data_IF_830911199078
#
_entry.id   IF_830911199078
#
_cell.length_a   1.000
_cell.length_b   1.000
_cell.length_c   1.000
_cell.angle_alpha   90.00
_cell.angle_beta   90.00
_cell.angle_gamma   90.00
#
_symmetry.space_group_name_H-M   'P 1'
#
loop_
_entity.id
_entity.type
_entity.pdbx_description
1 polymer ?
#
# COMPACT_ATOMS: atom_id res chain seq x y z
N UNK A 1 -31.14 -15.43 -40.87
CA UNK A 1 -31.37 -14.00 -39.94
C UNK A 1 -29.76 -13.31 -39.39
N UNK A 2 -29.23 -12.92 -40.41
CA UNK A 2 -27.74 -12.56 -39.87
C UNK A 2 -27.53 -11.05 -40.01
N UNK A 3 -26.68 -10.49 -39.07
CA UNK A 3 -25.99 -8.84 -38.72
C UNK A 3 -26.89 -8.63 -37.59
N UNK A 4 -26.38 -8.29 -36.05
CA UNK A 4 -24.88 -7.40 -36.52
C UNK A 4 -24.93 -6.52 -35.54
N UNK A 5 -25.43 -6.76 -33.85
CA UNK A 5 -25.22 -5.47 -33.05
C UNK A 5 -23.97 -5.39 -32.83
N UNK A 6 -23.58 -3.88 -33.60
CA UNK A 6 -22.29 -3.10 -33.87
C UNK A 6 -21.96 -3.22 -32.05
N UNK A 7 -21.26 -3.69 -31.98
CA UNK A 7 -20.36 -3.50 -30.47
C UNK A 7 -19.71 -2.15 -30.41
N UNK A 8 -20.22 -1.03 -29.52
CA UNK A 8 -19.34 0.34 -29.53
C UNK A 8 -18.19 -0.34 -29.31
N UNK A 9 -16.97 -0.14 -29.85
CA UNK A 9 -15.51 0.16 -29.79
C UNK A 9 -15.18 1.08 -28.74
N UNK A 10 -15.02 0.12 -27.48
CA UNK A 10 -14.42 1.09 -26.58
C UNK A 10 -13.13 1.06 -26.78
N UNK A 11 -12.99 2.45 -26.70
CA UNK A 11 -11.04 2.43 -27.20
C UNK A 11 -10.03 2.39 -26.73
N UNK A 12 -9.61 1.53 -27.50
CA UNK A 12 -8.37 1.00 -26.76
C UNK A 12 -7.03 1.86 -25.65
N UNK A 13 -7.21 1.16 -25.07
CA UNK A 13 -6.95 1.45 -23.49
C UNK A 13 -5.45 0.17 -23.34
N UNK A 14 -4.95 -0.21 -24.34
CA UNK A 14 -3.53 -0.73 -24.34
C UNK A 14 -2.63 -0.32 -23.53
N UNK A 15 -2.82 -0.34 -21.46
CA UNK A 15 -2.04 -0.35 -20.77
C UNK A 15 -2.01 -0.66 -19.51
N UNK A 16 -1.30 -1.41 -18.98
CA UNK A 16 -1.68 -1.89 -17.63
C UNK A 16 -2.06 -0.90 -16.88
N UNK A 17 -2.69 -0.62 -15.63
CA UNK A 17 -3.17 0.85 -15.69
C UNK A 17 -1.96 0.62 -14.40
N UNK A 18 -0.95 1.27 -14.45
CA UNK A 18 0.47 1.32 -13.40
C UNK A 18 -0.44 1.98 -12.28
N UNK A 19 -0.27 1.16 -10.61
CA UNK A 19 -0.93 1.86 -9.70
C UNK A 19 -0.14 2.65 -9.42
N UNK A 20 -0.77 4.04 -9.29
CA UNK A 20 0.33 5.65 -8.76
C UNK A 20 0.40 5.66 -7.15
N UNK A 21 1.36 5.80 -6.78
CA UNK A 21 2.04 6.15 -5.60
C UNK A 21 2.68 7.48 -5.30
N UNK A 22 2.86 7.64 -4.83
CA UNK A 22 4.25 8.46 -3.80
C UNK A 22 5.27 8.45 -4.50
N UNK A 23 6.19 9.67 -4.53
CA UNK A 23 7.31 9.60 -4.89
C UNK A 23 8.16 9.01 -3.81
N UNK A 24 7.79 9.06 -2.24
CA UNK A 24 8.24 8.78 -1.18
C UNK A 24 8.27 7.34 -1.47
N UNK A 25 6.83 6.52 -1.39
CA UNK A 25 6.75 5.01 -1.47
C UNK A 25 7.20 4.46 -2.84
N UNK A 26 6.94 4.54 -4.09
CA UNK A 26 7.98 4.40 -5.23
C UNK A 26 9.67 4.21 -4.36
N UNK A 27 10.16 4.74 -4.36
CA UNK A 27 11.41 4.82 -3.38
C UNK A 27 11.41 3.77 -2.30
N UNK A 28 10.51 3.82 -1.42
CA UNK A 28 10.20 2.74 -0.52
C UNK A 28 10.54 1.03 -1.45
N UNK A 29 9.17 1.56 -2.29
CA UNK A 29 9.28 -0.01 -3.42
C UNK A 29 10.24 -0.43 -3.79
N UNK A 30 11.34 0.64 -4.40
CA UNK A 30 12.25 -0.08 -5.33
C UNK A 30 13.31 -0.07 -3.94
N UNK A 31 13.21 0.42 -2.62
CA UNK A 31 14.72 0.34 -1.67
C UNK A 31 14.69 -1.25 -1.34
N UNK A 32 12.99 -1.40 -0.98
CA UNK A 32 12.48 -3.43 -0.70
C UNK A 32 13.42 -4.40 -1.58
N UNK A 33 13.26 -3.86 -2.52
CA UNK A 33 14.02 -5.03 -3.24
C UNK A 33 16.02 -4.95 -3.40
N UNK A 34 16.35 -4.70 -1.73
CA UNK A 34 17.70 -4.56 -1.93
C UNK A 34 17.52 -6.40 -0.99
N UNK A 35 16.31 -6.75 -0.64
CA UNK A 35 16.26 -7.95 0.02
C UNK A 35 15.41 -8.82 -0.43
N UNK A 36 15.20 -8.75 -2.00
CA UNK A 36 14.46 -9.56 -2.69
C UNK A 36 15.73 -11.04 -2.97
N UNK A 37 15.03 -11.91 -2.25
CA UNK A 37 15.78 -13.34 -2.35
C UNK A 37 15.29 -13.71 -4.55
N UNK A 38 14.27 -13.13 -5.04
CA UNK A 38 14.02 -13.44 -6.11
C UNK A 38 14.87 -12.62 -7.56
N UNK A 39 15.64 -12.22 -6.65
CA UNK A 39 16.94 -10.93 -7.63
C UNK A 39 16.71 -9.69 -7.82
N UNK A 40 17.71 -8.82 -7.44
CA UNK A 40 17.25 -7.60 -7.49
C UNK A 40 16.70 -6.83 -8.53
N UNK A 41 17.27 -7.25 -9.74
CA UNK A 41 16.92 -6.61 -10.88
C UNK A 41 15.53 -6.84 -11.13
N UNK A 42 15.08 -8.13 -11.34
CA UNK A 42 13.74 -8.74 -11.51
C UNK A 42 12.76 -7.73 -10.37
N UNK A 43 12.77 -7.74 -9.12
CA UNK A 43 12.27 -7.26 -8.80
C UNK A 43 12.32 -5.46 -8.91
N UNK A 44 13.11 -5.01 -9.07
CA UNK A 44 12.85 -3.27 -9.63
C UNK A 44 12.26 -3.25 -11.20
N UNK A 45 12.17 -4.20 -11.73
CA UNK A 45 11.48 -4.11 -12.93
C UNK A 45 10.39 -4.19 -12.89
N UNK A 46 9.79 -5.18 -12.13
CA UNK A 46 8.51 -5.40 -11.53
C UNK A 46 8.10 -4.29 -11.01
N UNK A 47 8.85 -3.17 -10.00
CA UNK A 47 8.02 -2.39 -9.47
C UNK A 47 8.36 -1.24 -10.34
N UNK A 48 8.76 -1.00 -11.80
CA UNK A 48 8.42 -0.10 -12.71
C UNK A 48 7.33 -0.42 -13.41
N UNK A 49 7.11 -1.47 -13.57
CA UNK A 49 6.14 -2.30 -14.46
C UNK A 49 4.70 -2.10 -14.20
N UNK A 50 4.69 -2.34 -12.93
CA UNK A 50 3.38 -2.67 -11.52
C UNK A 50 3.02 -0.96 -10.80
N UNK A 51 3.83 0.04 -10.75
CA UNK A 51 3.48 1.14 -9.86
C UNK A 51 4.19 2.57 -11.02
N UNK A 52 3.58 3.67 -10.73
CA UNK A 52 4.03 4.90 -11.46
C UNK A 52 4.00 5.87 -10.31
N UNK A 53 4.95 7.08 -10.94
CA UNK A 53 4.60 8.07 -9.61
C UNK A 53 3.70 8.90 -10.07
N UNK A 54 2.57 9.29 -9.07
CA UNK A 54 1.78 10.01 -8.66
C UNK A 54 1.14 10.22 -7.73
N UNK A 55 -0.34 9.72 -7.70
CA UNK A 55 -0.79 10.53 -6.29
C UNK A 55 -0.47 9.63 -5.26
N UNK A 56 -0.66 9.73 -3.83
CA UNK A 56 0.12 9.07 -2.84
C UNK A 56 -1.30 7.75 -2.73
N UNK A 57 -0.66 6.74 -2.65
CA UNK A 57 -1.65 5.66 -2.40
C UNK A 57 -1.84 5.42 -0.92
N UNK A 58 -3.00 5.57 -0.74
CA UNK A 58 -3.83 5.35 0.72
C UNK A 58 -3.46 4.35 1.23
N UNK A 59 -3.63 2.65 -0.06
CA UNK A 59 -3.92 1.27 0.38
C UNK A 59 -2.52 0.53 0.36
N UNK A 60 -1.69 1.16 0.14
CA UNK A 60 -0.47 0.32 -0.73
C UNK A 60 0.13 -0.42 0.80
N UNK A 61 -0.15 -0.09 2.03
CA UNK A 61 0.82 -0.47 3.48
C UNK A 61 -0.59 -0.83 4.91
N UNK A 62 -1.06 -1.91 4.20
CA UNK A 62 -2.64 -2.61 4.40
C UNK A 62 -1.92 -3.25 5.83
N UNK A 63 -2.21 -3.21 6.79
CA UNK A 63 -1.96 -3.93 7.99
C UNK A 63 -2.72 -4.30 8.74
N UNK A 64 -3.09 -5.95 9.41
CA UNK A 64 -4.11 -6.24 10.14
C UNK A 64 -3.83 -7.00 11.13
N UNK A 65 -4.02 -6.25 12.12
CA UNK A 65 -3.97 -6.86 13.86
C UNK A 65 -5.32 -7.22 14.65
N UNK A 66 -5.81 -7.91 15.23
CA UNK A 66 -6.55 -8.23 16.00
C UNK A 66 -7.94 -7.95 15.42
N UNK A 67 -7.98 -8.50 14.38
CA UNK A 67 -9.33 -8.70 13.34
C UNK A 67 -9.54 -6.96 12.75
N UNK A 68 -8.74 -5.62 13.25
CA UNK A 68 -8.71 -4.78 12.75
C UNK A 68 -7.42 -4.41 11.17
N UNK A 69 -8.14 -3.79 9.90
CA UNK A 69 -6.89 -3.72 8.94
C UNK A 69 -7.10 -2.15 8.92
N UNK A 70 -6.19 -1.95 8.72
CA UNK A 70 -5.49 -0.26 8.27
C UNK A 70 -4.65 0.03 7.63
N UNK A 71 -4.49 0.90 6.60
CA UNK A 71 -4.33 0.99 5.65
C UNK A 71 -3.24 2.72 5.46
N UNK A 72 -1.71 2.34 5.14
CA UNK A 72 -1.39 3.80 5.01
C UNK A 72 -0.55 4.27 6.44
N UNK A 73 -0.05 5.59 6.09
CA UNK A 73 0.22 6.28 7.51
C UNK A 73 -0.89 6.58 7.95
N UNK A 74 -1.21 5.94 9.96
CA UNK A 74 -1.94 6.56 10.55
C UNK A 74 -2.07 7.75 11.35
N UNK A 75 -2.72 9.04 10.95
CA UNK A 75 -2.75 9.97 11.91
C UNK A 75 -3.12 9.81 12.89
N UNK A 76 -2.42 9.75 14.27
CA UNK A 76 -2.75 9.47 15.70
C UNK A 76 -2.76 10.66 16.35
N UNK A 77 -4.20 10.67 16.88
CA UNK A 77 -4.27 12.22 18.13
C UNK A 77 -3.42 11.74 19.38
N UNK A 78 -3.39 13.38 20.00
CA UNK A 78 -2.15 12.99 21.46
C UNK A 78 -2.88 11.79 22.14
N UNK A 79 -4.43 10.75 22.38
CA UNK A 79 -4.43 10.32 23.35
C UNK A 79 -3.84 8.77 22.74
N UNK A 80 -4.29 8.68 21.33
CA UNK A 80 -3.73 7.51 20.40
C UNK A 80 -2.04 7.34 20.60
N UNK A 81 -1.23 8.46 20.46
CA UNK A 81 0.27 8.63 20.91
C UNK A 81 0.77 8.05 21.96
N UNK A 82 -0.41 8.65 23.43
CA UNK A 82 0.10 8.14 24.42
C UNK A 82 -0.15 6.31 24.53
N UNK A 83 -1.36 6.00 24.33
CA UNK A 83 -1.41 4.68 23.93
C UNK A 83 -0.71 3.74 23.62
N UNK A 84 0.27 4.36 22.30
CA UNK A 84 0.88 3.25 21.58
C UNK A 84 2.43 3.52 22.30
N UNK A 85 2.72 4.54 23.19
CA UNK A 85 3.71 4.75 23.42
C UNK A 85 3.54 3.39 25.15
N UNK A 86 2.53 3.31 25.71
CA UNK A 86 2.22 2.66 26.85
C UNK A 86 2.18 0.71 26.39
N UNK A 87 1.59 0.79 25.26
CA UNK A 87 1.23 -0.27 25.05
C UNK A 87 2.77 -1.09 24.69
N UNK A 88 3.94 0.26 23.69
CA UNK A 88 4.99 -0.30 23.35
C UNK A 88 6.12 -0.80 24.76
N UNK A 89 5.80 0.51 25.93
CA UNK A 89 6.77 0.13 26.82
C UNK A 89 6.22 -1.33 27.89
N UNK A 90 5.26 -1.99 27.64
CA UNK A 90 4.70 -2.98 28.00
C UNK A 90 4.70 -4.12 27.07
N UNK A 91 5.84 -4.14 26.05
CA UNK A 91 6.52 -5.38 24.57
C UNK A 91 5.47 -5.70 23.72
N UNK A 92 3.98 -4.37 23.44
CA UNK A 92 3.61 -4.88 22.43
C UNK A 92 4.75 -3.91 21.16
N UNK A 93 4.55 -4.75 19.69
CA UNK A 93 5.59 -4.36 18.44
C UNK A 93 4.84 -2.96 18.35
N UNK A 94 5.97 -1.99 17.92
CA UNK A 94 5.50 -0.82 17.53
C UNK A 94 3.95 -0.50 16.44
N UNK A 95 4.21 -1.42 15.52
CA UNK A 95 3.72 -1.55 14.59
C UNK A 95 2.13 -2.60 14.38
N UNK A 96 1.85 -3.09 15.94
CA UNK A 96 0.87 -3.93 16.16
C UNK A 96 -0.01 -2.97 17.32
N UNK A 97 0.85 -2.01 18.26
CA UNK A 97 0.58 -1.18 18.94
C UNK A 97 -0.32 0.37 18.36
N UNK A 98 0.46 0.56 16.84
CA UNK A 98 -0.25 1.59 16.32
C UNK A 98 -1.52 1.63 15.91
N UNK A 99 -1.33 0.24 15.32
CA UNK A 99 -3.20 -0.21 14.75
C UNK A 99 -3.77 -0.94 15.78
N UNK A 100 -3.77 -1.06 16.68
CA UNK A 100 -4.70 -1.14 17.80
C UNK A 100 -5.02 0.16 18.57
N UNK A 101 -3.84 0.59 18.70
CA UNK A 101 -4.45 2.37 19.59
C UNK A 101 -5.13 2.87 18.72
N UNK A 102 -5.16 2.84 17.31
CA UNK A 102 -5.95 3.91 16.56
C UNK A 102 -7.29 3.48 15.89
N UNK A 103 -7.00 2.17 15.94
CA UNK A 103 -8.78 0.98 15.90
C UNK A 103 -9.25 1.63 16.92
N UNK A 104 -9.02 1.34 18.27
CA UNK A 104 -9.47 1.24 19.57
C UNK A 104 -9.44 2.61 20.40
N UNK A 105 -9.52 3.82 20.11
CA UNK A 105 -9.33 4.83 21.22
C UNK A 105 -10.76 5.25 20.98
#
# INVERSE_FOLDING_TARGET
MVLATLGATAASGDGVDQHEVSKEQYATLTAQCRYADTGKARCRSAVKELYRIGKTDRTLDCRTYSGVTVCGTLRLSKAERQCLRDSTSKGLPYRRAEVECYALS
#
